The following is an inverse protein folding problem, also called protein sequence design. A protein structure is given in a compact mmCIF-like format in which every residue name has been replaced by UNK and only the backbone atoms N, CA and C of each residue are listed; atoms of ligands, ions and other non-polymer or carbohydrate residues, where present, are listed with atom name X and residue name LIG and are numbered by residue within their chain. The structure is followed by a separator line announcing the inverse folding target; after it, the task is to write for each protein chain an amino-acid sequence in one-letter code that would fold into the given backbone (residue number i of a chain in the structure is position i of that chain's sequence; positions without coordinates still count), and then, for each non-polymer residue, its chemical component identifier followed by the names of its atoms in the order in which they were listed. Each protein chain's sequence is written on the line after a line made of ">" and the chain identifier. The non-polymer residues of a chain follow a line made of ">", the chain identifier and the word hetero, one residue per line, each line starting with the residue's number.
data_IF_462480818404
#
_entry.id   IF_462480818404
#
_cell.length_a   1.000
_cell.length_b   1.000
_cell.length_c   1.000
_cell.angle_alpha   90.00
_cell.angle_beta   90.00
_cell.angle_gamma   90.00
#
_symmetry.space_group_name_H-M   'P 1'
#
loop_
_entity.id
_entity.type
_entity.pdbx_description
1 polymer ?
#
# COMPACT_ATOMS: atom_id res chain seq x y z
N UNK A 1 -5.50 10.06 11.26
CA UNK A 1 -4.66 8.12 11.60
C UNK A 1 -3.06 9.50 11.12
N UNK A 2 -2.21 9.00 12.41
CA UNK A 2 -1.16 9.49 12.29
C UNK A 2 -0.03 8.66 11.36
N UNK A 3 0.62 9.17 10.15
CA UNK A 3 1.86 8.28 9.37
C UNK A 3 2.77 7.39 10.20
N UNK A 4 2.70 6.39 10.62
CA UNK A 4 3.83 5.53 10.99
C UNK A 4 5.45 6.11 10.94
N UNK A 5 5.96 5.97 12.29
CA UNK A 5 7.10 6.53 12.22
C UNK A 5 8.26 6.09 11.60
N UNK A 6 9.58 6.75 11.95
CA UNK A 6 10.88 6.18 11.90
C UNK A 6 11.39 5.94 13.24
N UNK A 7 12.13 5.35 13.24
CA UNK A 7 12.71 4.74 14.81
C UNK A 7 13.55 6.07 15.46
N UNK A 8 13.29 6.34 16.42
CA UNK A 8 14.32 7.34 17.05
C UNK A 8 13.97 9.00 16.58
N UNK A 9 13.52 9.27 16.03
CA UNK A 9 12.57 10.51 15.25
C UNK A 9 14.01 10.52 13.81
N UNK A 10 14.40 9.42 13.62
CA UNK A 10 15.32 9.54 12.25
C UNK A 10 14.63 10.24 10.94
N UNK A 11 15.26 10.36 10.10
CA UNK A 11 14.74 10.82 8.33
C UNK A 11 14.57 9.51 7.83
N UNK A 12 13.18 9.91 6.88
CA UNK A 12 12.73 8.52 6.39
C UNK A 12 13.06 8.32 5.31
N UNK A 13 14.09 7.83 4.39
CA UNK A 13 14.37 7.85 3.49
C UNK A 13 13.13 8.00 2.64
N UNK A 14 13.11 8.55 0.98
CA UNK A 14 12.59 8.62 0.10
C UNK A 14 13.09 7.13 -0.82
N UNK A 15 11.86 6.55 -1.20
CA UNK A 15 11.95 4.93 -2.02
C UNK A 15 10.34 5.73 -3.29
N UNK A 16 10.97 5.53 -4.80
CA UNK A 16 10.31 5.39 -5.77
C UNK A 16 9.44 4.28 -6.36
N UNK A 17 8.02 4.79 -6.07
CA UNK A 17 6.81 3.88 -6.37
C UNK A 17 7.12 4.13 -7.66
N UNK A 18 6.27 2.84 -9.06
CA UNK A 18 6.38 2.47 -10.40
C UNK A 18 5.13 1.60 -10.25
N UNK A 19 4.70 2.45 -11.35
CA UNK A 19 3.46 1.18 -11.66
C UNK A 19 3.27 1.36 -13.36
N UNK A 20 1.47 0.80 -13.22
CA UNK A 20 1.08 0.99 -15.15
C UNK A 20 0.82 2.37 -15.66
N UNK A 21 0.69 3.08 -14.13
CA UNK A 21 0.13 4.62 -14.81
C UNK A 21 1.03 5.35 -13.92
N UNK A 22 1.11 6.72 -14.07
CA UNK A 22 2.35 7.48 -13.81
C UNK A 22 1.31 8.84 -12.59
N UNK A 23 2.08 9.19 -11.92
CA UNK A 23 2.19 10.16 -10.77
C UNK A 23 0.77 11.00 -11.42
N UNK A 24 -0.03 11.52 -10.79
CA UNK A 24 -0.75 12.25 -10.51
C UNK A 24 -2.01 12.42 -11.91
N UNK A 25 -1.40 10.75 -12.55
CA UNK A 25 -2.59 10.42 -13.85
C UNK A 25 -3.38 9.82 -12.95
N UNK A 26 -4.23 8.70 -13.93
CA UNK A 26 -5.53 8.07 -14.17
C UNK A 26 -5.12 6.58 -13.52
N UNK A 27 -5.76 6.02 -12.69
CA UNK A 27 -5.78 4.54 -12.45
C UNK A 27 -6.65 4.27 -13.68
N UNK A 28 -6.10 3.06 -14.30
CA UNK A 28 -6.87 2.21 -15.42
C UNK A 28 -7.75 1.59 -14.56
N UNK A 29 -8.79 1.44 -15.77
CA UNK A 29 -10.27 1.40 -15.01
C UNK A 29 -10.27 -0.23 -14.66
N UNK A 30 -8.95 -1.00 -15.25
CA UNK A 30 -8.95 -2.50 -14.50
C UNK A 30 -8.45 -3.00 -13.59
N UNK A 31 -8.02 -1.66 -12.70
CA UNK A 31 -7.59 -2.55 -11.64
C UNK A 31 -8.59 -1.13 -10.48
N UNK A 32 -10.31 -0.97 -11.07
CA UNK A 32 -11.10 -0.14 -10.45
C UNK A 32 -12.39 -1.23 -10.32
N UNK A 33 -12.85 -1.05 -9.38
CA UNK A 33 -14.82 -1.57 -9.38
C UNK A 33 -15.32 -1.48 -10.76
N UNK A 34 -15.14 -0.76 -11.47
CA UNK A 34 -15.69 -0.94 -13.41
C UNK A 34 -15.00 -1.84 -13.84
N UNK A 35 -13.60 -1.95 -13.81
CA UNK A 35 -13.59 -2.82 -14.62
C UNK A 35 -12.97 -4.51 -13.72
N UNK A 36 -11.87 -4.65 -14.10
CA UNK A 36 -11.60 -6.13 -13.59
C UNK A 36 -11.59 -6.42 -11.83
N UNK A 37 -11.04 -5.25 -11.13
CA UNK A 37 -10.97 -5.10 -10.04
C UNK A 37 -9.78 -5.59 -9.59
N UNK A 38 -8.95 -6.11 -10.56
CA UNK A 38 -7.89 -6.12 -10.69
C UNK A 38 -6.54 -5.72 -9.71
N UNK A 39 -5.59 -6.31 -8.99
CA UNK A 39 -4.86 -5.44 -8.26
C UNK A 39 -3.69 -5.27 -9.44
N UNK A 40 -2.84 -4.14 -9.24
CA UNK A 40 -2.01 -3.63 -10.38
C UNK A 40 -0.45 -4.07 -9.86
N UNK A 41 0.20 -4.13 -10.19
CA UNK A 41 1.87 -4.67 -10.15
C UNK A 41 2.13 -3.22 -9.94
N UNK A 42 3.21 -3.36 -8.59
CA UNK A 42 3.81 -2.22 -8.35
C UNK A 42 5.00 -2.44 -7.94
N UNK A 43 5.76 -1.48 -8.49
CA UNK A 43 7.65 -1.82 -8.19
C UNK A 43 8.28 -0.75 -7.16
N UNK A 44 9.40 -0.56 -6.85
CA UNK A 44 9.79 0.29 -6.17
C UNK A 44 11.45 -0.11 -6.41
N UNK A 45 12.24 1.50 -5.99
CA UNK A 45 13.64 1.42 -5.93
C UNK A 45 13.78 0.97 -4.77
N UNK A 46 15.49 0.54 -5.10
CA UNK A 46 16.06 -0.08 -3.81
C UNK A 46 15.68 0.76 -2.31
N UNK A 47 15.46 -0.35 -1.16
CA UNK A 47 15.51 -0.01 0.06
C UNK A 47 16.48 1.12 0.98
N UNK A 48 16.28 1.51 2.00
CA UNK A 48 17.46 1.67 2.82
C UNK A 48 18.39 0.55 3.21
N UNK A 49 19.47 0.61 3.68
CA UNK A 49 20.38 -0.27 4.24
C UNK A 49 19.43 -0.12 5.40
N UNK A 50 19.50 -1.95 6.09
CA UNK A 50 18.81 -2.00 7.66
C UNK A 50 17.66 -2.22 7.11
N UNK A 51 16.98 -2.41 6.43
CA UNK A 51 15.64 -3.20 5.76
C UNK A 51 15.35 -4.71 6.23
N UNK A 52 14.66 -4.98 7.29
CA UNK A 52 14.02 -6.18 7.45
C UNK A 52 13.07 -6.86 6.86
N UNK A 53 11.62 -5.77 6.56
CA UNK A 53 10.60 -6.21 5.40
C UNK A 53 10.42 -4.77 4.89
N UNK A 54 9.29 -5.46 4.30
CA UNK A 54 8.55 -4.37 3.45
C UNK A 54 6.83 -4.66 3.35
N UNK A 55 5.96 -3.40 3.43
CA UNK A 55 4.90 -3.49 3.77
C UNK A 55 4.32 -2.54 2.62
N UNK A 56 3.20 -2.92 1.58
CA UNK A 56 2.67 -1.63 1.20
C UNK A 56 0.71 -1.94 1.11
N UNK A 57 0.91 -0.63 0.95
CA UNK A 57 -0.70 -0.17 1.23
C UNK A 57 -1.18 0.64 0.59
N UNK A 58 -2.33 0.36 0.28
CA UNK A 58 -3.66 1.66 -1.10
C UNK A 58 -4.71 1.55 -0.40
N UNK A 59 -4.75 3.21 -0.32
CA UNK A 59 -5.43 3.92 0.50
C UNK A 59 -6.37 5.31 -0.46
N UNK A 60 -7.40 5.51 0.15
CA UNK A 60 -8.07 6.94 -0.14
C UNK A 60 -7.98 7.63 0.99
N UNK A 61 -7.33 9.03 0.70
CA UNK A 61 -7.51 9.92 1.73
C UNK A 61 -8.64 11.05 1.80
N UNK A 62 -9.54 10.77 0.47
CA UNK A 62 -10.86 11.82 0.27
C UNK A 62 -11.97 10.75 0.60
N UNK A 63 -11.66 9.64 0.98
CA UNK A 63 -13.16 9.02 1.38
C UNK A 63 -14.10 9.98 2.60
N UNK A 64 -15.55 9.92 1.85
CA UNK A 64 -16.15 10.77 3.13
C UNK A 64 -16.13 10.88 4.69
N UNK A 65 -15.77 9.27 4.69
CA UNK A 65 -15.76 8.94 6.48
C UNK A 65 -14.20 8.95 7.21
N UNK A 66 -13.06 9.77 6.29
CA UNK A 66 -11.31 9.60 6.80
C UNK A 66 -11.07 8.52 5.61
N UNK A 67 -9.36 8.45 5.51
CA UNK A 67 -8.81 7.43 5.38
C UNK A 67 -9.36 6.22 4.71
N UNK A 68 -9.45 5.41 3.77
CA UNK A 68 -10.12 4.12 3.33
C UNK A 68 -9.28 3.51 2.83
N UNK A 69 -8.90 2.03 3.54
CA UNK A 69 -7.44 1.38 2.98
C UNK A 69 -8.41 0.16 1.83
N UNK A 70 -7.86 0.29 1.14
CA UNK A 70 -8.47 -0.53 -0.09
C UNK A 70 -7.63 -1.88 -0.22
N UNK A 71 -6.29 -2.00 0.41
CA UNK A 71 -4.99 -3.30 0.19
C UNK A 71 -4.06 -2.84 1.09
N UNK A 72 -4.48 -4.26 2.19
CA UNK A 72 -2.94 -3.78 2.75
C UNK A 72 -1.67 -5.28 2.28
N UNK A 73 -0.92 -5.32 2.56
CA UNK A 73 0.13 -6.45 2.39
C UNK A 73 1.45 -6.38 3.24
N UNK A 74 2.09 -7.27 4.41
CA UNK A 74 3.06 -7.02 5.02
C UNK A 74 3.82 -8.40 5.20
N UNK A 75 5.38 -8.42 5.59
CA UNK A 75 6.26 -9.49 5.55
C UNK A 75 6.45 -9.34 4.24
N UNK A 76 6.71 -8.81 2.97
CA UNK A 76 7.29 -8.54 2.25
C UNK A 76 8.75 -9.04 2.35
N UNK A 77 9.60 -9.95 1.88
CA UNK A 77 11.13 -10.00 1.81
C UNK A 77 12.09 -8.63 1.21
N UNK A 78 12.93 -7.47 2.25
CA UNK A 78 13.54 -7.03 2.26
C UNK A 78 14.60 -7.01 0.60
N UNK A 79 14.64 -7.97 0.34
CA UNK A 79 15.27 -7.96 -1.68
C UNK A 79 13.89 -7.94 -2.43
N UNK A 80 12.91 -8.06 -2.13
CA UNK A 80 11.37 -7.69 -3.03
C UNK A 80 12.12 -6.51 -4.11
N UNK A 81 11.57 -6.34 -5.27
CA UNK A 81 11.75 -5.24 -6.04
C UNK A 81 10.35 -4.90 -6.08
N UNK A 82 9.03 -5.60 -6.18
CA UNK A 82 7.50 -5.22 -6.91
C UNK A 82 6.66 -6.80 -5.85
N UNK A 83 5.22 -5.82 -6.32
CA UNK A 83 4.57 -6.97 -6.16
C UNK A 83 3.83 -7.60 -7.64
N UNK A 84 3.67 -8.75 -7.54
CA UNK A 84 3.30 -8.87 -8.83
C UNK A 84 1.92 -8.54 -9.06
N UNK A 85 1.29 -8.32 -10.18
CA UNK A 85 -0.02 -7.61 -10.47
C UNK A 85 -1.22 -8.70 -10.52
N UNK A 86 -2.28 -8.82 -10.52
CA UNK A 86 -3.04 -9.98 -10.69
C UNK A 86 -2.95 -11.54 -10.26
N UNK A 87 -2.53 -11.06 -9.07
CA UNK A 87 -2.30 -12.35 -7.97
C UNK A 87 -3.20 -12.53 -6.66
N UNK A 88 -3.12 -13.66 -6.61
CA UNK A 88 -3.56 -13.95 -5.25
C UNK A 88 -2.47 -13.89 -4.29
N UNK A 89 -1.20 -14.32 -4.76
CA UNK A 89 0.14 -14.20 -3.75
C UNK A 89 1.13 -13.82 -4.51
N UNK A 90 0.53 -12.08 -4.28
CA UNK A 90 1.57 -11.08 -5.46
C UNK A 90 3.59 -10.83 -4.62
N UNK A 91 3.52 -11.63 -3.56
CA UNK A 91 4.62 -11.19 -3.07
C UNK A 91 4.86 -12.67 -2.03
N UNK A 92 6.17 -13.43 -2.57
CA UNK A 92 6.19 -15.14 -1.68
C UNK A 92 6.67 -14.70 -0.46
N UNK A 93 5.70 -15.67 0.72
CA UNK A 93 5.75 -14.98 2.16
C UNK A 93 5.01 -13.92 2.85
N UNK A 94 4.66 -13.09 2.02
CA UNK A 94 3.90 -12.31 3.02
C UNK A 94 2.71 -12.04 2.74
N UNK A 95 1.53 -11.60 3.87
CA UNK A 95 0.74 -11.88 4.46
C UNK A 95 -0.21 -10.64 3.52
N UNK A 96 -1.27 -11.00 3.49
CA UNK A 96 -2.37 -9.73 3.58
C UNK A 96 -3.27 -9.58 4.37
N UNK A 97 -3.37 -8.17 4.56
CA UNK A 97 -4.78 -7.56 5.82
C UNK A 97 -6.36 -7.66 5.13
N UNK A 98 -6.62 -7.49 6.33
CA UNK A 98 -8.19 -6.98 5.71
C UNK A 98 -8.34 -5.65 5.96
N UNK A 99 -8.60 -5.19 4.07
CA UNK A 99 -9.44 -4.24 4.08
C UNK A 99 -10.45 -2.98 4.56
N UNK A 100 -10.79 -2.06 4.12
CA UNK A 100 -12.29 -1.46 5.09
C UNK A 100 -13.24 -1.45 4.31
N UNK A 101 -13.22 -2.51 3.13
CA UNK A 101 -14.68 -3.33 2.41
C UNK A 101 -14.90 -4.73 3.53
N UNK A 102 -14.02 -4.89 4.43
CA UNK A 102 -14.03 -6.37 5.06
C UNK A 102 -13.75 -7.37 4.41
N UNK A 103 -12.56 -7.22 3.20
CA UNK A 103 -12.04 -8.41 2.55
C UNK A 103 -10.43 -8.56 2.80
N UNK A 104 -9.81 -9.73 2.53
CA UNK A 104 -8.79 -10.13 2.97
C UNK A 104 -8.15 -10.07 1.47
N UNK A 105 -8.38 -8.77 0.38
CA UNK A 105 -7.40 -8.54 -0.76
C UNK A 105 -7.49 -7.62 -1.48
N UNK A 106 -6.98 -7.21 -2.96
CA UNK A 106 -7.13 -5.67 -2.95
C UNK A 106 -8.48 -5.61 -3.68
N UNK A 107 -9.17 -4.90 -3.40
CA UNK A 107 -10.41 -3.99 -3.79
C UNK A 107 -9.94 -2.85 -4.46
N UNK A 108 -10.34 -2.30 -5.73
CA UNK A 108 -9.49 -0.90 -6.28
C UNK A 108 -10.32 0.42 -5.71
N UNK A 109 -10.22 1.41 -6.47
CA UNK A 109 -10.99 2.51 -6.20
C UNK A 109 -12.65 2.55 -6.90
N UNK A 110 -13.59 3.17 -5.95
CA UNK A 110 -14.55 2.99 -6.21
C UNK A 110 -15.29 4.17 -5.28
N UNK A 111 -14.85 4.96 -6.38
CA UNK A 111 -15.55 6.41 -5.07
C UNK A 111 -17.38 6.84 -5.22
N UNK A 112 -17.93 7.30 -4.60
CA UNK A 112 -19.19 8.01 -4.95
C UNK A 112 -19.04 8.49 -6.35
N UNK A 113 -20.64 7.93 -7.31
CA UNK A 113 -20.70 8.58 -8.45
C UNK A 113 -20.87 9.91 -8.82
N UNK A 114 -19.69 10.67 -9.45
CA UNK A 114 -20.09 12.36 -9.24
C UNK A 114 -18.56 12.68 -8.88
N UNK A 115 -18.50 11.61 -8.18
CA UNK A 115 -16.84 12.16 -7.31
C UNK A 115 -15.15 11.55 -8.12
N UNK A 116 -14.36 12.46 -7.81
CA UNK A 116 -12.57 11.82 -8.32
C UNK A 116 -12.14 12.00 -7.28
N UNK A 117 -11.44 10.91 -6.82
CA UNK A 117 -10.85 10.84 -5.41
C UNK A 117 -9.28 10.59 -5.63
N UNK A 118 -8.56 10.86 -4.43
CA UNK A 118 -7.16 9.92 -4.89
C UNK A 118 -6.81 9.24 -4.28
N UNK A 119 -5.89 8.06 -5.06
CA UNK A 119 -5.70 6.66 -4.41
C UNK A 119 -4.14 6.86 -4.43
N UNK A 120 -3.31 6.49 -3.00
CA UNK A 120 -2.10 6.48 -3.01
C UNK A 120 -1.81 5.10 -2.51
N UNK A 121 -0.74 4.51 -3.28
CA UNK A 121 0.36 3.34 -3.88
C UNK A 121 1.03 3.55 -2.81
N UNK A 122 1.34 3.13 -1.35
CA UNK A 122 2.30 3.24 -0.65
C UNK A 122 3.41 2.01 -0.38
N UNK A 123 4.79 2.21 -0.40
CA UNK A 123 5.83 1.62 -0.17
C UNK A 123 6.26 1.73 1.60
N UNK A 124 6.64 0.71 2.29
CA UNK A 124 7.36 1.31 3.81
C UNK A 124 8.34 0.25 3.85
N UNK A 125 9.48 1.03 3.72
CA UNK A 125 10.71 -0.08 4.61
C UNK A 125 10.80 0.03 6.16
N UNK A 126 11.06 -1.26 6.50
CA UNK A 126 11.21 -1.40 7.90
C UNK A 126 12.06 -2.20 8.42
N UNK A 127 12.54 -1.73 9.44
CA UNK A 127 13.74 -2.19 10.17
C UNK A 127 13.54 -3.36 11.32
N UNK A 128 12.10 -3.83 11.19
CA UNK A 128 11.90 -5.06 11.86
C UNK A 128 10.85 -5.97 10.61
N UNK A 129 10.74 -7.06 11.38
CA UNK A 129 9.75 -8.16 10.81
C UNK A 129 8.41 -7.84 11.45
N UNK A 130 7.25 -7.45 10.66
CA UNK A 130 5.97 -7.34 10.81
C UNK A 130 5.32 -8.70 11.39
N UNK A 131 5.03 -8.87 13.10
CA UNK A 131 4.79 -9.73 13.62
C UNK A 131 2.88 -10.11 13.35
N UNK A 132 2.41 -10.04 12.59
CA UNK A 132 0.96 -10.22 12.19
C UNK A 132 0.22 -11.39 12.16
N UNK A 133 -0.67 -11.61 12.14
CA UNK A 133 -1.39 -12.42 11.40
C UNK A 133 -2.04 -12.06 10.14
N UNK A 134 -2.14 -13.34 8.98
CA UNK A 134 -3.20 -13.04 7.93
C UNK A 134 -4.59 -11.81 8.28
N UNK A 135 -5.16 -11.14 7.10
CA UNK A 135 -6.19 -10.50 8.01
C UNK A 135 -6.04 -9.32 8.82
N UNK A 136 -4.68 -9.05 9.09
CA UNK A 136 -4.92 -7.58 10.13
C UNK A 136 -5.31 -6.52 9.95
N UNK A 137 -5.85 -5.99 10.53
CA UNK A 137 -6.19 -4.52 10.02
C UNK A 137 -5.56 -3.60 9.81
N UNK A 138 -5.78 -2.62 9.05
CA UNK A 138 -4.78 -0.89 9.37
C UNK A 138 -4.74 -0.63 10.17
N UNK A 139 -4.93 -0.69 11.53
CA UNK A 139 -4.87 -0.07 12.50
C UNK A 139 -3.94 -0.92 13.08
N UNK A 140 -3.72 -1.90 13.17
CA UNK A 140 -3.17 -3.38 13.83
C UNK A 140 -1.58 -3.45 12.80
N UNK A 141 -1.87 -2.86 11.44
CA UNK A 141 -0.63 -2.47 10.95
C UNK A 141 0.66 -1.62 10.87
N UNK A 142 -0.34 -0.56 11.07
CA UNK A 142 0.15 0.82 11.04
C UNK A 142 0.48 0.90 12.90
N UNK A 143 -0.02 -0.05 14.50
CA UNK A 143 0.57 0.35 15.34
C UNK A 143 2.17 -0.51 15.44
N UNK A 144 2.36 -1.82 14.36
CA UNK A 144 3.26 -2.62 13.85
C UNK A 144 4.57 -1.76 13.13
N UNK A 145 4.16 -0.92 12.58
CA UNK A 145 5.04 0.11 12.01
C UNK A 145 5.43 0.62 12.41
N UNK A 146 4.82 1.37 13.46
CA UNK A 146 5.58 2.76 14.11
C UNK A 146 6.66 2.65 14.76
N UNK A 147 7.47 3.45 14.55
CA UNK A 147 9.28 3.14 15.39
C UNK A 147 9.81 2.86 14.58
N UNK A 148 9.20 2.06 13.23
CA UNK A 148 10.26 1.10 12.66
C UNK A 148 10.50 1.53 11.18
N UNK A 149 9.77 2.87 10.57
CA UNK A 149 9.99 3.13 9.67
C UNK A 149 11.19 3.82 8.71
N UNK A 150 12.09 3.26 7.73
CA UNK A 150 13.57 3.49 7.21
C UNK A 150 13.12 4.13 5.92
N UNK A 151 12.23 4.25 5.11
CA UNK A 151 11.46 4.56 3.81
C UNK A 151 10.37 3.91 3.50
N UNK A 152 10.37 5.08 2.86
CA UNK A 152 8.97 5.72 2.18
C UNK A 152 8.50 5.85 1.10
N UNK A 153 7.62 5.61 0.14
CA UNK A 153 7.50 6.20 -1.08
C UNK A 153 6.11 5.87 -1.41
N UNK A 154 5.34 6.91 -2.37
CA UNK A 154 3.97 7.02 -2.60
C UNK A 154 3.87 7.11 -3.79
N UNK A 155 3.01 6.62 -4.80
CA UNK A 155 2.58 6.83 -5.88
C UNK A 155 1.16 7.18 -5.94
N UNK A 156 0.46 8.70 -6.47
CA UNK A 156 -0.71 8.68 -6.39
C UNK A 156 -1.12 9.07 -7.61
N UNK A 157 -2.71 8.47 -7.77
CA UNK A 157 -3.01 8.28 -9.24
C UNK A 157 -4.59 8.61 -8.56
N UNK A 158 -5.53 9.41 -9.88
CA UNK A 158 -6.61 10.00 -9.34
C UNK A 158 -7.56 8.37 -9.80
N UNK A 159 -9.35 8.57 -9.39
CA UNK A 159 -10.20 8.08 -10.11
C UNK A 159 -11.66 8.20 -9.81
N UNK A 160 -12.33 8.47 -10.84
CA UNK A 160 -13.66 9.10 -10.89
C UNK A 160 -14.42 8.71 -12.14
N UNK A 161 -15.95 8.19 -11.55
CA UNK A 161 -16.65 8.08 -12.34
C UNK A 161 -18.19 8.60 -12.07
#
# INVERSE_FOLDING_TARGET
>A
MTEPQAPNGAAVSSITVTSAFSEGGSVPIDFTCDGKDAQPAISWSAPPGGTQSLAVIVDDPDAPSGTFTHFLIYGIAANAHQLKGGSDAPAPGALVGKNDFGAVRYNGPCPPKGEEHRYRFQIFALDAAVKLPEAATRSELDTAMNGHVLGHGTLTAYFGH
#
